data_IF_563053918771
#
_entry.id   IF_563053918771
#
_cell.length_a   1.000
_cell.length_b   1.000
_cell.length_c   1.000
_cell.angle_alpha   90.00
_cell.angle_beta   90.00
_cell.angle_gamma   90.00
#
_symmetry.space_group_name_H-M   'P 1'
#
loop_
_entity.id
_entity.type
_entity.pdbx_description
1 polymer ?
#
# COMPACT_ATOMS: atom_id res chain seq x y z
N UNK A 1 -9.05 -12.72 -5.11
CA UNK A 1 -9.17 -11.76 -4.21
C UNK A 1 -8.93 -10.24 -5.06
N UNK A 2 -7.97 -10.10 -6.39
CA UNK A 2 -8.58 -9.49 -6.83
C UNK A 2 -9.60 -8.89 -7.59
N UNK A 3 -9.77 -10.18 -8.02
CA UNK A 3 -12.03 -9.89 -8.90
C UNK A 3 -13.04 -9.42 -7.81
N UNK A 4 -12.60 -9.87 -6.23
CA UNK A 4 -13.44 -9.58 -5.55
C UNK A 4 -13.50 -8.13 -5.17
N UNK A 5 -11.89 -7.66 -5.11
CA UNK A 5 -11.48 -6.22 -4.90
C UNK A 5 -11.99 -5.16 -6.37
N UNK A 6 -11.74 -5.89 -7.49
CA UNK A 6 -12.45 -5.20 -8.46
C UNK A 6 -13.85 -5.24 -8.39
N UNK A 7 -14.86 -5.99 -8.02
CA UNK A 7 -16.41 -6.14 -8.01
C UNK A 7 -16.92 -5.37 -6.81
N UNK A 8 -15.80 -4.97 -5.46
CA UNK A 8 -16.13 -3.79 -4.45
C UNK A 8 -16.20 -4.98 -3.14
N UNK A 9 -16.15 -5.69 -3.21
CA UNK A 9 -16.73 -6.98 -2.08
C UNK A 9 -15.68 -7.10 -1.10
N UNK A 10 -14.35 -6.55 -1.12
CA UNK A 10 -13.31 -6.32 -0.26
C UNK A 10 -13.03 -4.73 -0.69
N UNK A 11 -12.99 -3.75 0.91
CA UNK A 11 -12.40 -2.89 0.47
C UNK A 11 -10.76 -2.89 1.08
N UNK A 12 -10.37 -2.34 -0.19
CA UNK A 12 -8.58 -2.48 0.08
C UNK A 12 -8.16 -0.93 0.56
N UNK A 13 -9.26 -0.30 0.96
CA UNK A 13 -8.36 1.49 0.99
C UNK A 13 -8.30 1.21 2.71
N UNK A 14 -9.24 0.56 3.66
CA UNK A 14 -8.85 1.02 5.22
C UNK A 14 -7.07 0.28 5.24
N UNK A 15 -6.51 -1.23 4.32
CA UNK A 15 -4.94 -1.34 4.69
C UNK A 15 -4.27 -0.49 4.36
N UNK A 16 -4.63 0.65 3.14
CA UNK A 16 -3.25 1.41 3.00
C UNK A 16 -3.22 3.01 4.20
N UNK A 17 -1.74 2.58 4.62
CA UNK A 17 -1.38 3.09 5.65
C UNK A 17 -0.59 4.30 5.11
N UNK A 18 0.30 4.02 4.37
CA UNK A 18 0.93 4.77 3.52
C UNK A 18 0.82 5.22 2.54
N UNK A 19 1.87 6.54 1.75
CA UNK A 19 1.22 7.14 0.12
C UNK A 19 2.58 7.66 0.09
N UNK A 20 3.08 7.41 -1.35
CA UNK A 20 4.31 8.37 -1.34
C UNK A 20 4.82 8.53 -3.23
N UNK A 21 5.88 8.89 -3.22
CA UNK A 21 6.11 9.45 -4.79
C UNK A 21 6.94 7.96 -4.92
N UNK A 22 7.40 7.85 -6.27
CA UNK A 22 8.48 6.91 -6.59
C UNK A 22 9.70 6.89 -6.18
N UNK A 23 10.03 8.63 -6.14
CA UNK A 23 11.17 8.96 -5.38
C UNK A 23 11.50 8.48 -4.45
N UNK A 24 10.36 8.47 -3.82
CA UNK A 24 10.41 7.59 -2.33
C UNK A 24 11.07 6.01 -2.01
N UNK A 25 10.04 5.15 -3.26
CA UNK A 25 10.11 3.81 -3.34
C UNK A 25 11.30 3.56 -1.77
N UNK A 26 12.46 3.46 -1.86
CA UNK A 26 13.17 2.78 -0.53
C UNK A 26 12.55 3.42 0.75
N UNK A 27 12.79 4.26 1.47
CA UNK A 27 11.40 4.41 2.31
C UNK A 27 10.15 3.91 2.49
N UNK A 28 9.06 3.51 1.23
CA UNK A 28 8.30 2.17 1.81
C UNK A 28 8.96 1.16 1.76
N UNK A 29 10.15 0.69 1.31
CA UNK A 29 10.60 -0.86 1.61
C UNK A 29 11.32 -0.38 2.75
N UNK A 30 11.85 0.27 3.39
CA UNK A 30 12.46 0.40 5.15
C UNK A 30 11.33 0.30 5.87
N UNK A 31 10.29 0.87 5.49
CA UNK A 31 8.65 1.24 6.73
C UNK A 31 8.25 -0.60 6.54
N UNK A 32 8.55 -0.96 5.71
CA UNK A 32 7.99 -2.18 5.58
C UNK A 32 8.69 -3.24 6.25
N UNK A 33 10.16 -3.58 5.81
CA UNK A 33 10.96 -4.09 6.91
C UNK A 33 10.88 -3.55 8.41
N UNK A 34 10.66 -2.60 8.68
CA UNK A 34 9.97 -2.04 10.00
C UNK A 34 9.39 -3.04 10.48
N UNK A 35 8.32 -3.29 9.95
CA UNK A 35 6.88 -3.49 10.59
C UNK A 35 6.17 -2.45 10.83
N UNK A 36 6.68 -1.30 10.24
CA UNK A 36 5.67 0.03 10.16
C UNK A 36 4.76 0.24 9.11
N UNK A 37 4.77 -0.64 8.29
CA UNK A 37 3.61 0.06 7.01
C UNK A 37 2.94 -1.63 7.28
N UNK A 38 1.40 -1.61 6.88
CA UNK A 38 0.82 -2.69 6.57
C UNK A 38 0.81 -2.32 4.94
N UNK A 39 0.41 -1.10 4.02
CA UNK A 39 0.57 -0.98 3.11
C UNK A 39 0.78 0.02 2.37
N UNK A 40 2.32 0.45 1.65
CA UNK A 40 1.87 1.21 0.93
C UNK A 40 1.98 1.52 -0.65
N UNK A 41 1.14 2.36 -0.89
CA UNK A 41 1.14 2.84 -2.42
C UNK A 41 1.76 3.47 -3.21
N UNK A 42 2.32 3.55 -3.99
CA UNK A 42 3.30 4.28 -4.32
C UNK A 42 2.87 5.23 -6.15
N UNK A 43 2.57 6.59 -6.43
CA UNK A 43 1.90 7.12 -7.46
C UNK A 43 3.02 7.30 -8.58
N UNK A 44 2.90 7.25 -9.31
CA UNK A 44 3.87 8.09 -10.40
C UNK A 44 3.29 8.96 -11.71
#
# INVERSE_FOLDING_TARGET
MVEDAMRGDIDLAPFVTHTMGLEEINEGFALMHEGKSIRTVIHY
#
